data_IF_507857989390
#
_entry.id   IF_507857989390
#
_cell.length_a   1.000
_cell.length_b   1.000
_cell.length_c   1.000
_cell.angle_alpha   90.00
_cell.angle_beta   90.00
_cell.angle_gamma   90.00
#
_symmetry.space_group_name_H-M   'P 1'
#
loop_
_entity.id
_entity.type
_entity.pdbx_description
1 polymer ?
#
# COMPACT_ATOMS: atom_id res chain seq x y z
N UNK A 1 -8.14 9.87 10.25
CA UNK A 1 -6.92 9.42 9.89
C UNK A 1 -5.70 10.50 10.38
N UNK A 2 -5.06 9.73 10.75
CA UNK A 2 -3.87 11.43 11.32
C UNK A 2 -2.65 11.28 10.15
N UNK A 3 -2.46 12.70 9.70
CA UNK A 3 -1.55 13.29 8.52
C UNK A 3 -0.33 13.43 9.50
N UNK A 4 0.87 13.15 8.44
CA UNK A 4 1.64 13.28 8.77
C UNK A 4 2.38 14.34 8.14
N UNK A 5 2.37 15.66 9.05
CA UNK A 5 2.71 17.22 8.04
C UNK A 5 4.22 16.98 7.47
N UNK A 6 5.21 15.63 8.00
CA UNK A 6 6.16 15.83 7.52
C UNK A 6 6.93 14.84 5.76
N UNK A 7 5.36 14.20 5.44
CA UNK A 7 4.84 13.62 4.19
C UNK A 7 4.46 14.58 3.19
N UNK A 8 4.00 15.44 3.41
CA UNK A 8 2.95 16.76 3.02
C UNK A 8 3.84 18.18 2.43
N UNK A 9 5.22 18.09 2.73
CA UNK A 9 5.82 19.31 2.32
C UNK A 9 5.69 19.84 1.09
N UNK A 10 5.61 18.73 0.18
CA UNK A 10 5.60 18.57 -1.46
C UNK A 10 4.01 19.27 -1.98
N UNK A 11 2.90 18.33 -1.45
CA UNK A 11 2.14 18.57 -1.89
C UNK A 11 1.04 20.09 -1.82
N UNK A 12 0.58 20.44 -3.06
CA UNK A 12 -0.01 21.87 -3.18
C UNK A 12 -0.92 22.04 -2.08
N UNK A 13 -0.61 23.21 -1.39
CA UNK A 13 -1.70 23.82 0.04
C UNK A 13 -2.94 24.12 -0.10
N UNK A 14 -3.42 23.82 -1.45
CA UNK A 14 -4.58 24.29 -1.87
C UNK A 14 -5.74 23.32 -2.08
N UNK A 15 -5.05 21.83 -2.24
CA UNK A 15 -6.03 20.92 -2.40
C UNK A 15 -6.77 20.61 -0.92
N UNK A 16 -7.98 20.26 -0.98
CA UNK A 16 -8.46 20.15 0.39
C UNK A 16 -8.42 18.53 0.93
N UNK A 17 -7.98 18.78 2.38
CA UNK A 17 -7.52 17.51 2.80
C UNK A 17 -8.67 16.26 2.64
N UNK A 18 -9.74 16.89 2.28
CA UNK A 18 -11.29 16.16 2.03
C UNK A 18 -11.27 15.06 0.30
N UNK A 19 -10.01 15.54 -0.39
CA UNK A 19 -10.21 15.19 -1.49
C UNK A 19 -9.81 13.43 -1.55
N UNK A 20 -10.54 12.68 -2.74
CA UNK A 20 -10.18 11.26 -2.98
C UNK A 20 -9.03 11.22 -3.09
N UNK A 21 -8.55 11.93 -4.38
CA UNK A 21 -6.98 12.65 -5.04
C UNK A 21 -5.87 12.41 -3.99
N UNK A 22 -6.16 13.10 -2.68
CA UNK A 22 -5.47 13.60 -1.56
C UNK A 22 -5.05 12.11 -0.99
N UNK A 23 -6.30 11.64 -0.66
CA UNK A 23 -5.78 10.18 0.03
C UNK A 23 -5.16 9.31 -0.68
N UNK A 24 -4.92 9.30 -2.12
CA UNK A 24 -4.49 8.31 -3.42
C UNK A 24 -3.32 8.61 -3.25
N UNK A 25 -2.91 9.93 -3.29
CA UNK A 25 -1.32 10.47 -3.22
C UNK A 25 -0.62 10.26 -1.77
N UNK A 26 -1.74 10.25 -0.88
CA UNK A 26 -0.72 10.21 0.59
C UNK A 26 -0.40 8.77 0.95
N UNK A 27 -1.01 7.96 0.30
CA UNK A 27 -0.90 6.51 0.78
C UNK A 27 -0.13 5.94 -0.02
N UNK A 28 0.11 6.99 -1.58
CA UNK A 28 1.30 6.27 -2.52
C UNK A 28 2.55 7.06 -1.96
N UNK A 29 2.76 7.80 -1.17
CA UNK A 29 3.70 8.40 -0.51
C UNK A 29 4.36 8.18 0.73
N UNK A 30 2.84 7.48 1.68
CA UNK A 30 3.56 6.58 2.72
C UNK A 30 4.19 5.01 1.89
N UNK A 31 3.50 3.99 1.49
CA UNK A 31 4.40 3.19 1.36
C UNK A 31 5.46 3.30 0.45
N UNK A 32 6.15 4.54 -0.36
CA UNK A 32 7.39 4.91 -1.30
C UNK A 32 8.13 5.32 0.02
N UNK A 33 8.04 6.03 0.48
CA UNK A 33 8.82 7.15 1.23
C UNK A 33 8.38 7.39 2.96
N UNK A 34 7.00 6.73 3.65
CA UNK A 34 6.93 6.90 4.80
C UNK A 34 7.49 5.17 5.57
N UNK A 35 7.26 5.67 6.61
CA UNK A 35 8.17 4.46 7.85
C UNK A 35 6.73 3.26 7.94
N UNK A 36 7.28 2.62 8.68
CA UNK A 36 6.12 1.79 9.61
C UNK A 36 5.14 1.91 10.26
N UNK A 37 5.66 3.35 11.30
CA UNK A 37 4.68 3.98 12.12
C UNK A 37 3.70 4.87 10.98
N UNK A 38 3.98 5.33 9.93
CA UNK A 38 2.87 5.81 9.00
C UNK A 38 2.05 4.83 8.41
N UNK A 39 2.63 3.38 8.05
CA UNK A 39 1.79 2.84 7.51
C UNK A 39 0.47 2.01 8.46
N UNK A 40 0.69 2.44 9.72
CA UNK A 40 0.30 1.98 10.93
C UNK A 40 -1.10 3.35 11.04
N UNK A 41 -0.51 3.95 10.71
CA UNK A 41 -1.28 5.53 11.28
C UNK A 41 -2.20 5.41 10.25
N UNK A 42 -1.89 4.99 8.53
CA UNK A 42 -2.97 5.08 7.13
C UNK A 42 -3.97 3.47 7.61
N UNK A 43 -3.66 2.59 8.16
CA UNK A 43 -4.02 1.25 8.80
C UNK A 43 -4.02 0.30 7.04
N UNK A 44 -3.65 -0.93 7.61
CA UNK A 44 -3.50 -2.07 6.07
C UNK A 44 -5.02 -1.96 5.40
N UNK A 45 -5.94 -1.91 6.21
CA UNK A 45 -6.81 -1.92 5.37
C UNK A 45 -7.37 -1.10 3.90
N UNK A 46 -7.09 0.02 5.08
CA UNK A 46 -7.04 1.33 3.85
C UNK A 46 -5.81 1.05 2.82
N UNK A 47 -4.43 0.68 2.74
CA UNK A 47 -3.71 0.11 2.14
C UNK A 47 -4.03 -0.77 0.84
N UNK A 48 -4.81 -1.34 1.48
CA UNK A 48 -4.95 -2.56 0.90
C UNK A 48 -5.92 -2.29 -0.49
N UNK A 49 -7.11 -1.48 -0.09
CA UNK A 49 -8.17 -0.71 -1.18
C UNK A 49 -7.78 -0.12 -1.84
N UNK A 50 -6.59 0.78 -1.81
CA UNK A 50 -5.99 2.30 -2.50
C UNK A 50 -5.01 1.75 -3.44
N UNK A 51 -4.50 0.40 -2.70
CA UNK A 51 -3.04 -0.33 -3.81
C UNK A 51 -3.31 -0.32 -5.15
N UNK A 52 -4.49 -0.63 -5.63
CA UNK A 52 -4.95 -0.98 -6.84
C UNK A 52 -5.09 0.16 -7.81
N UNK A 53 -5.74 1.02 -6.78
CA UNK A 53 -5.43 2.94 -7.61
C UNK A 53 -4.86 3.82 -7.81
N UNK A 54 -3.72 3.46 -6.76
CA UNK A 54 -2.63 4.07 -6.77
C UNK A 54 -1.17 3.81 -7.29
N UNK A 55 -0.54 4.69 -7.98
CA UNK A 55 0.42 4.63 -9.09
C UNK A 55 1.92 4.63 -7.91
N UNK A 56 2.57 3.49 -7.69
CA UNK A 56 3.76 3.53 -6.75
C UNK A 56 5.16 2.93 -7.64
N UNK A 57 5.95 1.92 -7.47
CA UNK A 57 7.10 2.29 -8.11
C UNK A 57 6.94 0.22 -8.05
N UNK A 58 6.96 -0.45 -8.85
CA UNK A 58 6.86 -2.05 -8.85
C UNK A 58 7.52 -2.88 -7.85
N UNK A 59 8.71 -2.39 -7.68
CA UNK A 59 9.10 -3.20 -6.22
C UNK A 59 8.41 -2.97 -4.95
N UNK A 60 8.07 -1.41 -4.74
CA UNK A 60 7.11 -1.70 -4.05
C UNK A 60 5.66 -2.00 -3.77
N UNK A 61 4.67 -2.37 -5.04
CA UNK A 61 3.70 -2.58 -5.24
C UNK A 61 4.02 -4.32 -5.00
N UNK A 62 4.78 -4.86 -5.65
CA UNK A 62 5.19 -6.46 -5.61
C UNK A 62 5.01 -6.75 -4.03
N UNK A 63 5.99 -6.00 -3.26
CA UNK A 63 5.87 -6.05 -1.90
C UNK A 63 4.58 -6.65 -1.34
N UNK A 64 3.57 -5.00 -1.27
CA UNK A 64 2.63 -5.20 -0.56
C UNK A 64 1.76 -5.87 -1.30
N UNK A 65 1.56 -6.09 -2.43
CA UNK A 65 0.76 -7.68 -2.93
C UNK A 65 1.27 -8.68 -2.83
N UNK A 66 2.43 -9.25 -2.48
CA UNK A 66 3.13 -10.92 -1.64
C UNK A 66 2.68 -10.72 -0.36
N UNK A 67 2.64 -9.42 0.47
CA UNK A 67 2.34 -9.35 1.98
C UNK A 67 0.74 -9.13 1.91
N UNK A 68 -0.05 -8.90 1.67
CA UNK A 68 -1.34 -9.05 1.37
C UNK A 68 -2.15 -9.99 0.49
N UNK A 69 -1.06 -11.23 0.27
CA UNK A 69 -1.68 -12.40 -0.70
C UNK A 69 -2.19 -12.18 -1.42
N UNK A 70 -2.56 -10.83 -2.29
CA UNK A 70 -2.53 -10.26 -3.46
C UNK A 70 -2.37 -10.70 -4.78
N UNK A 71 -0.98 -11.01 -4.89
CA UNK A 71 0.00 -11.66 -5.60
C UNK A 71 -1.37 -12.68 -6.55
N UNK A 72 -1.72 -12.40 -7.45
CA UNK A 72 -2.93 -12.95 -8.44
C UNK A 72 -2.21 -14.68 -9.00
N UNK A 73 -3.17 -15.48 -8.61
CA UNK A 73 -2.87 -16.89 -8.73
C UNK A 73 -2.23 -17.35 -10.52
N UNK A 74 -1.05 -16.32 -10.09
CA UNK A 74 0.15 -17.47 -11.23
C UNK A 74 1.35 -18.13 -10.91
N UNK A 75 1.21 -19.69 -10.51
CA UNK A 75 1.64 -20.00 -10.21
C UNK A 75 2.08 -20.51 -9.05
N UNK A 76 1.66 -21.17 -8.06
CA UNK A 76 1.50 -22.77 -7.56
C UNK A 76 0.79 -23.79 -7.83
N UNK A 77 1.07 -25.13 -8.60
CA UNK A 77 0.29 -25.79 -8.85
C UNK A 77 1.51 -27.00 -7.88
N UNK A 78 2.49 -26.67 -6.91
CA UNK A 78 3.11 -27.58 -5.92
C UNK A 78 2.94 -27.25 -4.88
N UNK A 79 1.47 -27.51 -4.16
CA UNK A 79 1.93 -28.71 -2.94
C UNK A 79 1.08 -30.11 -3.32
N UNK A 80 2.09 -30.59 -3.92
CA UNK A 80 2.35 -32.51 -3.63
C UNK A 80 3.56 -32.20 -3.24
N UNK A 81 3.39 -32.96 -1.81
CA UNK A 81 5.17 -33.93 -1.64
C UNK A 81 4.04 -34.51 -0.35
N UNK A 82 3.64 -35.63 -0.20
CA UNK A 82 3.61 -36.67 1.01
C UNK A 82 3.92 -36.85 2.44
N UNK A 83 2.93 -37.23 2.64
CA UNK A 83 3.28 -38.34 4.22
C UNK A 83 1.47 -38.49 4.59
N UNK A 84 1.03 -39.77 4.80
CA UNK A 84 1.70 -41.18 4.56
C UNK A 84 1.34 -41.69 5.54
N UNK A 85 0.04 -42.24 6.19
CA UNK A 85 -0.10 -43.56 6.69
C UNK A 85 -2.00 -44.15 6.32
#
# INVERSE_FOLDING_TARGET
MKINRHLVWDYPADIPEDDEAFRRWYVARVLTRGGIDDVRAVGLETIREYLPQIVIPRRVREFWERFFGLATADGDPQRGTTLGH
#
